data_IF_425188208008
#
_entry.id   IF_425188208008
#
_cell.length_a   1.000
_cell.length_b   1.000
_cell.length_c   1.000
_cell.angle_alpha   90.00
_cell.angle_beta   90.00
_cell.angle_gamma   90.00
#
_symmetry.space_group_name_H-M   'P 1'
#
loop_
_entity.id
_entity.type
_entity.pdbx_description
1 polymer ?
#
# COMPACT_ATOMS: atom_id res chain seq x y z
N UNK A 1 9.63 6.38 2.41
CA UNK A 1 9.38 4.89 2.17
C UNK A 1 7.91 4.47 2.55
N UNK A 2 7.47 3.73 1.76
CA UNK A 2 6.13 3.01 2.30
C UNK A 2 6.41 2.08 2.81
N UNK A 3 5.48 1.66 4.07
CA UNK A 3 5.42 0.24 4.70
C UNK A 3 4.52 -1.03 4.08
N UNK A 4 3.71 -0.46 2.77
CA UNK A 4 2.68 -1.39 2.16
C UNK A 4 3.34 -2.61 1.98
N UNK A 5 4.48 -2.94 1.15
CA UNK A 5 5.02 -4.54 1.33
C UNK A 5 5.09 -5.22 2.63
N UNK A 6 5.51 -4.78 3.35
CA UNK A 6 5.65 -5.28 4.90
C UNK A 6 4.23 -5.84 5.16
N UNK A 7 3.32 -4.74 5.41
CA UNK A 7 2.22 -5.19 5.68
C UNK A 7 1.13 -5.98 4.98
N UNK A 8 1.04 -5.90 3.61
CA UNK A 8 0.91 -7.14 2.72
C UNK A 8 1.48 -8.42 2.86
N UNK A 9 2.76 -8.44 2.80
CA UNK A 9 3.35 -9.89 3.41
C UNK A 9 2.92 -10.24 4.38
N UNK A 10 2.49 -9.76 5.55
CA UNK A 10 2.20 -9.86 7.25
C UNK A 10 0.49 -10.77 6.74
N UNK A 11 0.09 -10.23 5.76
CA UNK A 11 -1.08 -10.49 5.74
C UNK A 11 -1.44 -12.12 4.98
N UNK A 12 -0.27 -12.39 4.38
CA UNK A 12 0.17 -13.12 3.35
C UNK A 12 -0.12 -13.25 1.76
N UNK A 13 -0.70 -11.88 1.55
CA UNK A 13 -1.41 -11.54 0.03
C UNK A 13 -0.32 -11.33 -0.81
N UNK A 14 -0.57 -11.77 -1.89
CA UNK A 14 0.38 -11.03 -3.15
C UNK A 14 0.56 -10.02 -3.76
N UNK A 15 1.41 -8.96 -4.45
CA UNK A 15 1.20 -7.94 -5.27
C UNK A 15 -0.27 -8.48 -6.04
N UNK A 16 -0.57 -9.28 -7.28
CA UNK A 16 -1.54 -9.30 -7.76
C UNK A 16 -2.91 -9.56 -7.09
N UNK A 17 -2.95 -10.19 -6.02
CA UNK A 17 -4.54 -10.31 -5.28
C UNK A 17 -4.80 -9.24 -5.00
N UNK A 18 -3.84 -8.20 -4.31
CA UNK A 18 -3.80 -6.44 -3.47
C UNK A 18 -4.28 -5.73 -5.16
N UNK A 19 -3.21 -6.07 -6.71
CA UNK A 19 -3.62 -5.09 -7.47
C UNK A 19 -4.89 -5.55 -8.19
N UNK A 20 -5.53 -6.32 -7.75
CA UNK A 20 -6.71 -6.98 -8.26
C UNK A 20 -8.25 -6.22 -7.38
N UNK A 21 -7.60 -6.35 -6.00
CA UNK A 21 -8.63 -5.37 -5.35
C UNK A 21 -8.57 -4.50 -5.43
N UNK A 22 -7.39 -3.29 -5.70
CA UNK A 22 -8.04 -1.82 -6.02
C UNK A 22 -7.86 -1.68 -7.59
N UNK A 23 -8.33 -2.60 -8.38
CA UNK A 23 -8.36 -1.87 -9.53
C UNK A 23 -6.96 -1.71 -10.69
N UNK A 24 -5.75 -1.92 -10.14
CA UNK A 24 -4.51 -1.68 -10.95
C UNK A 24 -4.06 -2.67 -10.87
N UNK A 25 -2.69 -2.79 -12.11
CA UNK A 25 -1.83 -3.96 -12.29
C UNK A 25 -1.04 -4.12 -11.17
N UNK A 26 -0.43 -5.17 -11.06
CA UNK A 26 0.57 -6.07 -9.92
C UNK A 26 2.38 -5.19 -10.02
N UNK A 27 2.63 -4.55 -11.41
CA UNK A 27 3.53 -3.93 -11.88
C UNK A 27 3.25 -2.79 -10.76
N UNK A 28 2.38 -2.07 -11.02
CA UNK A 28 1.77 -0.70 -10.26
C UNK A 28 2.19 -1.11 -8.71
N UNK A 29 1.84 -1.97 -8.22
CA UNK A 29 2.17 -2.26 -6.60
C UNK A 29 3.49 -2.42 -6.71
N UNK A 30 3.72 -3.37 -7.49
CA UNK A 30 5.60 -3.45 -7.18
C UNK A 30 6.13 -1.73 -7.39
N UNK A 31 5.81 -0.55 -7.87
CA UNK A 31 6.34 0.37 -8.38
C UNK A 31 6.24 1.34 -6.83
N UNK A 32 4.81 0.75 -6.26
CA UNK A 32 4.39 1.99 -5.12
C UNK A 32 5.59 1.35 -4.00
N UNK A 33 5.43 -0.21 -3.76
CA UNK A 33 6.31 -0.71 -3.15
C UNK A 33 7.66 -0.42 -2.73
N UNK A 34 8.35 -0.35 -4.54
CA UNK A 34 10.05 0.16 -4.31
C UNK A 34 10.03 1.73 -4.19
N UNK A 35 8.99 2.53 -4.15
CA UNK A 35 8.88 4.03 -4.42
C UNK A 35 8.92 4.46 -5.36
N UNK A 36 9.20 3.80 -6.71
CA UNK A 36 9.83 4.47 -8.38
C UNK A 36 8.01 5.19 -8.40
N UNK A 37 7.41 5.01 -7.96
CA UNK A 37 6.08 5.88 -8.24
C UNK A 37 5.34 5.90 -7.10
N UNK A 38 4.33 7.35 -6.99
CA UNK A 38 4.04 7.46 -5.88
C UNK A 38 2.47 6.98 -6.38
N UNK A 39 1.19 6.67 -5.26
CA UNK A 39 0.17 6.23 -5.47
C UNK A 39 -0.45 7.36 -5.36
N UNK A 40 -1.45 8.21 -5.89
CA UNK A 40 -1.96 9.58 -5.43
C UNK A 40 -3.28 9.24 -4.21
N UNK A 41 -3.62 10.18 -3.43
CA UNK A 41 -4.37 9.90 -2.73
C UNK A 41 -5.72 8.83 -2.38
N UNK A 42 -6.27 9.07 -3.51
CA UNK A 42 -7.40 8.21 -3.63
C UNK A 42 -6.58 6.85 -3.80
N UNK A 43 -5.84 6.30 -4.46
CA UNK A 43 -5.33 4.93 -4.25
C UNK A 43 -4.66 4.56 -3.05
N UNK A 44 -4.08 5.57 -2.56
CA UNK A 44 -3.27 5.43 -1.05
C UNK A 44 -4.75 5.08 -0.06
N UNK A 45 -6.14 5.54 0.05
CA UNK A 45 -7.23 4.91 0.61
C UNK A 45 -7.84 3.76 0.34
N UNK A 46 -7.21 3.26 -1.04
CA UNK A 46 -8.19 2.48 -1.76
C UNK A 46 -6.77 0.70 -0.97
N UNK A 47 -6.09 1.11 -0.87
CA UNK A 47 -4.85 0.58 -0.67
C UNK A 47 -5.13 0.12 0.93
N UNK A 48 -5.12 1.13 1.52
CA UNK A 48 -5.91 1.02 3.04
C UNK A 48 -6.50 -0.10 3.47
N UNK A 49 -7.96 0.75 2.48
CA UNK A 49 -9.33 -0.30 2.78
C UNK A 49 -9.02 -1.39 2.63
N UNK A 50 -8.42 -1.84 1.29
CA UNK A 50 -8.26 -3.59 0.68
C UNK A 50 -6.95 -4.51 1.78
N UNK A 51 -6.11 -3.46 2.20
CA UNK A 51 -5.45 -4.42 3.31
C UNK A 51 -6.11 -4.63 4.67
N UNK A 52 -7.17 -3.42 5.41
CA UNK A 52 -8.36 -3.76 6.06
C UNK A 52 -8.75 -5.25 5.96
N UNK A 53 -9.39 -4.89 4.68
CA UNK A 53 -10.45 -6.16 4.14
C UNK A 53 -9.47 -7.74 4.21
N UNK A 54 -8.27 -7.55 4.33
CA UNK A 54 -7.50 -8.64 4.54
C UNK A 54 -6.68 -8.79 5.81
N UNK A 55 -7.65 -7.61 6.98
CA UNK A 55 -6.83 -8.34 8.57
C UNK A 55 -5.99 -7.39 8.44
N UNK A 56 -5.39 -6.52 8.02
CA UNK A 56 -4.36 -5.49 8.56
C UNK A 56 -4.83 -4.94 9.90
N UNK A 57 -5.54 -4.14 9.83
CA UNK A 57 -6.22 -3.02 10.70
C UNK A 57 -5.08 -1.89 11.10
N UNK A 58 -4.96 -0.86 9.99
CA UNK A 58 -4.07 0.09 9.67
C UNK A 58 -4.82 1.10 9.04
N UNK A 59 -4.06 2.44 9.47
CA UNK A 59 -4.41 3.89 8.86
C UNK A 59 -3.63 3.98 7.58
N UNK A 60 -3.41 5.28 7.15
CA UNK A 60 -2.92 5.94 5.95
C UNK A 60 -1.61 6.15 6.49
N UNK A 61 -1.43 6.26 7.53
CA UNK A 61 0.25 6.88 8.49
C UNK A 61 1.36 5.65 8.52
N UNK A 62 0.31 4.51 8.83
CA UNK A 62 0.90 3.19 8.82
C UNK A 62 1.52 2.49 7.52
N UNK A 63 0.72 3.16 6.83
CA UNK A 63 1.35 2.08 5.25
C UNK A 63 1.79 3.34 4.57
N UNK A 64 1.49 4.90 4.48
CA UNK A 64 2.27 5.78 3.51
C UNK A 64 2.94 7.19 4.83
N UNK A 65 3.58 6.63 5.60
CA UNK A 65 3.93 7.58 6.69
C UNK A 65 4.34 9.05 6.67
N UNK A 66 4.39 10.15 7.50
CA UNK A 66 4.93 11.07 6.74
C UNK A 66 6.20 11.32 6.66
N UNK A 67 6.97 12.13 5.69
CA UNK A 67 8.41 12.21 5.42
C UNK A 67 8.46 12.96 6.84
N UNK A 68 9.39 12.67 7.43
CA UNK A 68 10.09 13.11 8.94
C UNK A 68 11.16 14.08 8.71
N UNK A 69 10.96 14.68 7.94
CA UNK A 69 12.18 15.89 7.42
C UNK A 69 10.68 17.07 6.92
N UNK A 70 9.73 17.52 7.82
CA UNK A 70 9.43 18.69 8.16
C UNK A 70 9.51 19.57 9.45
N UNK A 71 11.16 19.94 9.70
CA UNK A 71 11.81 20.35 10.83
C UNK A 71 12.77 21.44 9.74
#
# INVERSE_FOLDING_TARGET
>A
MSNLRKIRETMKVSQAVLAEKVGCTQGAIGHYESGRRHPDLRMCRQLVEALNSFGANVQLDDVFPPELNAA
#
